data_IF_170164351980
#
_entry.id   IF_170164351980
#
_cell.length_a   1.000
_cell.length_b   1.000
_cell.length_c   1.000
_cell.angle_alpha   90.00
_cell.angle_beta   90.00
_cell.angle_gamma   90.00
#
_symmetry.space_group_name_H-M   'P 1'
#
loop_
_entity.id
_entity.type
_entity.pdbx_description
1 polymer ?
#
# COMPACT_ATOMS: atom_id res chain seq x y z
N UNK A 1 -41.65 4.02 22.46
CA UNK A 1 -39.98 4.35 21.81
C UNK A 1 -39.97 3.12 21.30
N UNK A 2 -39.52 2.61 20.07
CA UNK A 2 -38.39 0.98 19.56
C UNK A 2 -37.30 1.38 19.98
N UNK A 3 -36.78 0.51 20.74
CA UNK A 3 -35.05 -0.08 21.08
C UNK A 3 -34.71 -0.93 19.99
N UNK A 4 -33.52 -0.79 19.72
CA UNK A 4 -32.73 -1.02 18.73
C UNK A 4 -31.68 -2.50 19.89
N UNK A 5 -32.17 -3.56 19.43
CA UNK A 5 -30.56 -4.47 20.90
C UNK A 5 -30.45 -5.35 19.83
N UNK A 6 -28.71 -5.64 19.84
CA UNK A 6 -28.01 -6.84 19.62
C UNK A 6 -28.38 -8.04 20.56
N UNK A 7 -29.01 -8.64 20.38
CA UNK A 7 -29.06 -9.95 20.73
C UNK A 7 -28.48 -11.28 20.79
N UNK A 8 -27.29 -10.92 20.42
CA UNK A 8 -26.10 -11.89 20.21
C UNK A 8 -25.42 -12.10 18.75
N UNK A 9 -24.52 -12.79 17.91
CA UNK A 9 -23.96 -13.28 17.75
C UNK A 9 -23.52 -14.65 17.01
N UNK A 10 -23.91 -15.41 15.76
CA UNK A 10 -23.69 -16.38 15.43
C UNK A 10 -22.40 -16.73 14.74
N UNK A 11 -21.61 -17.71 14.77
CA UNK A 11 -20.56 -18.30 14.28
C UNK A 11 -20.75 -18.95 13.09
N UNK A 12 -20.88 -18.54 12.07
CA UNK A 12 -21.10 -19.66 10.35
C UNK A 12 -19.33 -20.24 10.23
N UNK A 13 -19.66 -21.76 9.95
CA UNK A 13 -18.54 -22.15 9.63
C UNK A 13 -18.35 -21.96 8.16
N UNK A 14 -17.08 -21.50 7.48
CA UNK A 14 -17.10 -20.80 5.99
C UNK A 14 -15.99 -22.18 5.09
N UNK A 15 -16.10 -22.73 4.66
CA UNK A 15 -15.15 -24.15 3.98
C UNK A 15 -14.24 -22.94 2.91
N UNK A 16 -13.30 -23.31 2.85
CA UNK A 16 -12.31 -23.27 1.50
C UNK A 16 -12.99 -23.61 -0.01
N UNK A 17 -12.76 -22.61 -1.09
CA UNK A 17 -13.61 -23.32 -2.39
C UNK A 17 -12.75 -24.73 -2.61
N UNK A 18 -11.31 -24.95 -2.76
CA UNK A 18 -10.91 -26.76 -2.73
C UNK A 18 -11.38 -27.69 -1.97
N UNK A 19 -12.15 -27.39 -0.80
CA UNK A 19 -12.80 -28.36 0.35
C UNK A 19 -14.45 -28.44 -0.24
N UNK A 20 -14.91 -27.60 -1.43
CA UNK A 20 -16.12 -27.86 -1.82
C UNK A 20 -16.14 -28.83 -3.10
N UNK A 21 -17.20 -29.51 -3.48
CA UNK A 21 -17.60 -30.00 -4.84
C UNK A 21 -18.94 -29.49 -5.47
N UNK A 22 -18.64 -29.03 -6.51
CA UNK A 22 -20.15 -28.16 -7.14
C UNK A 22 -19.48 -27.34 -8.92
N UNK A 23 -20.11 -26.79 -9.06
CA UNK A 23 -20.09 -25.97 -10.07
C UNK A 23 -18.59 -25.03 -10.08
N UNK A 24 -18.23 -24.66 -10.63
CA UNK A 24 -16.92 -23.36 -10.39
C UNK A 24 -17.71 -22.13 -10.10
N UNK A 25 -16.86 -21.68 -8.70
CA UNK A 25 -17.29 -20.26 -8.34
C UNK A 25 -17.01 -19.71 -9.54
N UNK A 26 -17.74 -18.71 -10.07
CA UNK A 26 -16.62 -17.16 -10.73
C UNK A 26 -16.11 -16.41 -9.77
N UNK A 27 -14.54 -15.78 -9.77
CA UNK A 27 -14.29 -15.27 -9.12
C UNK A 27 -14.39 -13.84 -9.69
N UNK A 28 -14.65 -13.09 -8.91
CA UNK A 28 -15.06 -11.43 -9.48
C UNK A 28 -13.87 -11.05 -9.75
N UNK A 29 -13.57 -9.88 -10.69
CA UNK A 29 -13.18 -9.34 -10.85
C UNK A 29 -12.76 -8.36 -10.11
N UNK A 30 -11.65 -8.32 -9.36
CA UNK A 30 -11.46 -7.24 -8.13
C UNK A 30 -10.64 -5.86 -8.53
N UNK A 31 -10.48 -5.27 -9.70
CA UNK A 31 -9.85 -4.24 -10.59
C UNK A 31 -10.49 -3.61 -10.28
N UNK A 32 -10.32 -2.34 -9.64
CA UNK A 32 -11.24 -1.18 -9.91
C UNK A 32 -11.37 -0.46 -11.30
N UNK A 33 -12.73 0.38 -11.29
CA UNK A 33 -12.89 0.67 -13.03
C UNK A 33 -11.99 1.57 -13.59
N UNK A 34 -11.22 2.25 -12.79
CA UNK A 34 -9.74 3.40 -13.38
C UNK A 34 -8.88 2.96 -12.37
N UNK A 35 -7.66 2.36 -12.83
CA UNK A 35 -6.57 2.06 -12.13
C UNK A 35 -5.84 3.99 -11.21
N UNK A 36 -5.33 3.60 -10.13
CA UNK A 36 -5.15 4.88 -9.44
C UNK A 36 -3.84 5.60 -9.98
N UNK A 37 -3.92 7.00 -9.78
CA UNK A 37 -2.76 7.53 -10.23
C UNK A 37 -1.12 6.92 -10.24
N UNK A 38 -0.22 7.54 -11.17
CA UNK A 38 1.10 6.67 -10.97
C UNK A 38 0.95 5.10 -11.33
N UNK A 39 0.06 4.25 -11.64
CA UNK A 39 -0.06 2.54 -11.70
C UNK A 39 0.99 2.74 -12.69
N UNK A 40 0.41 3.43 -14.02
CA UNK A 40 1.79 3.30 -15.30
C UNK A 40 3.48 3.58 -15.06
N UNK A 41 3.49 3.87 -13.66
CA UNK A 41 4.92 4.17 -12.90
C UNK A 41 5.46 2.96 -12.69
N UNK A 42 4.31 2.46 -11.92
CA UNK A 42 4.52 0.36 -11.39
C UNK A 42 4.90 -0.42 -12.52
N UNK A 43 4.13 -0.27 -13.41
CA UNK A 43 4.41 -1.28 -14.93
C UNK A 43 6.10 -0.81 -15.52
N UNK A 44 5.95 0.69 -15.84
CA UNK A 44 7.49 1.28 -15.92
C UNK A 44 8.94 0.41 -14.72
N UNK A 45 8.28 0.47 -13.69
CA UNK A 45 9.57 -0.02 -12.84
C UNK A 45 9.62 -1.63 -12.70
N UNK A 46 8.85 -1.96 -13.69
CA UNK A 46 8.36 -3.63 -13.92
C UNK A 46 7.96 -4.21 -12.61
N UNK A 47 7.12 -3.57 -12.20
CA UNK A 47 6.20 -4.18 -11.05
C UNK A 47 5.00 -4.26 -11.26
N UNK A 48 4.27 -5.37 -11.42
CA UNK A 48 2.50 -6.01 -11.91
C UNK A 48 1.97 -5.70 -10.39
N UNK A 49 0.86 -4.92 -10.71
CA UNK A 49 0.00 -4.42 -9.96
C UNK A 49 -0.97 -5.73 -9.77
N UNK A 50 -1.56 -6.11 -9.05
CA UNK A 50 -2.78 -6.78 -8.99
C UNK A 50 -3.96 -6.46 -8.06
N UNK A 51 -5.13 -6.72 -8.23
CA UNK A 51 -6.18 -6.60 -6.96
C UNK A 51 -7.07 -8.43 -6.68
N UNK A 52 -6.65 -8.47 -5.40
CA UNK A 52 -7.11 -9.47 -5.10
C UNK A 52 -7.72 -9.19 -3.69
N UNK A 53 -9.27 -10.35 -3.32
CA UNK A 53 -9.84 -9.98 -1.77
C UNK A 53 -8.83 -10.03 -0.38
N UNK A 54 -9.28 -9.36 0.00
CA UNK A 54 -8.48 -9.38 1.67
C UNK A 54 -8.10 -10.95 2.35
N UNK A 55 -7.51 -11.39 2.60
CA UNK A 55 -7.22 -12.80 2.85
C UNK A 55 -6.62 -12.53 4.15
N UNK A 56 -6.55 -11.20 5.18
CA UNK A 56 -5.55 -10.93 6.38
C UNK A 56 -6.10 -9.69 6.90
N UNK A 57 -5.03 -9.37 7.78
CA UNK A 57 -4.72 -7.57 8.31
C UNK A 57 -4.54 -6.43 7.13
N UNK A 58 -4.21 -7.21 6.23
CA UNK A 58 -3.45 -5.99 5.26
C UNK A 58 -4.50 -5.37 4.39
N UNK A 59 -4.33 -4.17 4.06
CA UNK A 59 -4.37 -3.58 2.69
C UNK A 59 -3.97 -3.84 1.61
N UNK A 60 -2.37 -3.92 1.69
CA UNK A 60 -1.55 -4.04 0.12
C UNK A 60 -0.39 -4.60 0.75
N UNK A 61 0.36 -5.35 -0.30
CA UNK A 61 1.65 -5.19 0.02
C UNK A 61 2.05 -5.36 -1.00
N UNK A 62 4.00 -5.06 -0.97
CA UNK A 62 4.72 -5.61 -2.51
C UNK A 62 5.95 -6.28 -2.05
N UNK A 63 5.99 -7.56 -3.24
CA UNK A 63 6.74 -9.07 -3.28
C UNK A 63 7.84 -8.56 -3.64
N UNK A 64 8.72 -8.74 -2.72
CA UNK A 64 10.39 -8.24 -3.46
C UNK A 64 10.74 -9.33 -4.62
N UNK A 65 10.41 -10.22 -4.31
CA UNK A 65 10.62 -11.57 -4.94
C UNK A 65 9.84 -11.64 -6.60
N UNK A 66 8.37 -11.28 -6.97
CA UNK A 66 8.03 -11.47 -7.82
C UNK A 66 8.11 -9.84 -8.29
N UNK A 67 8.29 -8.97 -8.04
CA UNK A 67 8.41 -7.46 -7.85
C UNK A 67 6.63 -7.03 -8.50
N UNK A 68 6.09 -7.80 -7.63
CA UNK A 68 4.41 -7.43 -7.37
C UNK A 68 4.10 -6.43 -5.96
N UNK A 69 3.02 -5.48 -7.10
CA UNK A 69 1.90 -4.80 -5.68
C UNK A 69 0.92 -5.57 -5.36
N UNK A 70 0.28 -6.36 -4.40
CA UNK A 70 -0.84 -6.92 -4.11
C UNK A 70 -1.89 -5.93 -3.67
N UNK A 71 -2.82 -5.27 -3.78
CA UNK A 71 -4.11 -4.71 -3.24
C UNK A 71 -5.14 -5.45 -3.19
N UNK A 72 -5.81 -5.39 -1.73
CA UNK A 72 -7.02 -5.25 -1.26
C UNK A 72 -7.83 -4.78 -0.86
N UNK A 73 -7.40 -3.53 -1.15
CA UNK A 73 -8.08 -2.31 -1.44
C UNK A 73 -8.08 -1.21 -2.60
N UNK A 74 -9.28 -0.71 -3.28
CA UNK A 74 -9.19 1.02 -4.06
C UNK A 74 -8.59 1.73 -3.63
N UNK A 75 -8.35 2.17 -2.25
CA UNK A 75 -7.42 3.08 -1.53
C UNK A 75 -6.19 3.60 -2.27
N UNK A 76 -6.63 4.73 -2.73
CA UNK A 76 -4.97 4.98 -3.66
C UNK A 76 -3.76 5.47 -2.84
N UNK A 77 -3.75 5.83 -1.68
CA UNK A 77 -2.73 6.12 -0.78
C UNK A 77 -1.97 4.71 -0.48
N UNK A 78 -2.78 2.94 -0.35
CA UNK A 78 -2.66 2.06 0.00
C UNK A 78 -1.70 1.64 -1.05
N UNK A 79 -2.08 1.72 -2.60
CA UNK A 79 -0.52 1.84 -3.88
C UNK A 79 -0.14 2.70 -3.43
N UNK A 80 0.24 3.81 -3.47
CA UNK A 80 1.31 4.66 -3.49
C UNK A 80 2.20 4.41 -1.90
N UNK A 81 1.45 3.90 -1.17
CA UNK A 81 2.58 3.45 -0.01
C UNK A 81 3.29 2.11 -0.31
N UNK A 82 2.93 0.75 -1.22
CA UNK A 82 3.69 -0.21 -2.07
C UNK A 82 4.43 0.72 -2.81
N UNK A 83 4.30 1.13 -3.65
CA UNK A 83 4.84 2.06 -4.84
C UNK A 83 5.66 2.47 -4.30
N UNK A 84 6.14 3.14 -3.37
CA UNK A 84 7.14 3.64 -2.53
C UNK A 84 7.66 2.25 -2.14
N UNK A 85 7.78 1.54 -1.33
CA UNK A 85 8.34 0.02 -1.29
C UNK A 85 8.74 -0.29 -2.55
N UNK A 86 8.50 -0.31 -3.74
CA UNK A 86 9.00 -1.32 -4.91
C UNK A 86 10.09 0.02 -5.56
N UNK A 87 9.90 1.63 -5.02
CA UNK A 87 10.31 1.89 -5.77
C UNK A 87 12.16 1.79 -4.41
N UNK A 88 11.82 2.27 -3.13
CA UNK A 88 12.54 2.07 -2.31
C UNK A 88 13.77 0.61 -3.10
N UNK A 89 13.14 -0.41 -3.02
CA UNK A 89 13.92 -1.36 -3.46
C UNK A 89 14.51 -1.39 -4.69
N UNK A 90 14.51 -0.54 -5.57
CA UNK A 90 15.64 -0.51 -6.49
C UNK A 90 16.45 0.92 -6.40
N UNK A 91 16.61 1.92 -5.37
CA UNK A 91 17.29 3.15 -5.31
C UNK A 91 17.95 3.05 -4.01
N UNK A 92 17.13 2.33 -2.58
CA UNK A 92 18.11 2.72 -1.73
C UNK A 92 19.24 1.39 -1.38
N UNK A 93 20.23 1.98 -0.94
CA UNK A 93 21.11 0.62 -1.06
C UNK A 93 20.97 -0.12 0.22
N UNK A 94 21.05 -1.12 -0.10
CA UNK A 94 20.83 -2.64 0.55
C UNK A 94 19.23 -2.82 0.54
N UNK A 95 18.05 -2.33 -0.06
CA UNK A 95 16.89 -2.31 -0.37
C UNK A 95 16.07 -3.11 0.56
N UNK A 96 14.85 -3.84 0.37
CA UNK A 96 14.19 -4.00 1.00
C UNK A 96 14.56 -4.74 2.38
N UNK A 97 14.33 -5.07 3.55
CA UNK A 97 14.19 -5.64 4.68
C UNK A 97 13.35 -6.99 4.76
N UNK A 98 13.59 -7.78 5.18
CA UNK A 98 11.74 -8.88 5.59
C UNK A 98 11.24 -8.25 6.61
N UNK A 99 9.97 -8.71 6.78
CA UNK A 99 9.30 -8.15 7.91
C UNK A 99 8.89 -6.91 7.96
N UNK A 100 8.65 -5.66 9.06
CA UNK A 100 7.98 -4.32 9.18
C UNK A 100 9.33 -3.96 9.43
N UNK A 101 10.66 -3.34 8.60
CA UNK A 101 11.38 -2.36 9.10
C UNK A 101 11.16 -1.19 9.32
N UNK A 102 11.71 -0.66 10.20
CA UNK A 102 10.74 0.84 10.74
C UNK A 102 11.23 1.49 9.72
N UNK A 103 12.51 1.82 9.15
CA UNK A 103 13.24 2.65 8.45
C UNK A 103 12.10 2.68 7.02
N UNK A 104 11.92 1.24 6.49
CA UNK A 104 11.17 1.67 4.96
C UNK A 104 9.58 1.76 5.23
N UNK A 105 9.39 1.46 6.10
CA UNK A 105 7.75 1.67 6.53
C UNK A 105 7.63 3.80 6.82
N UNK A 106 8.60 4.27 7.13
CA UNK A 106 8.87 5.96 7.60
C UNK A 106 9.25 6.18 5.89
N UNK A 107 10.08 5.53 5.07
CA UNK A 107 9.81 5.79 4.00
C UNK A 107 9.19 5.99 3.17
N UNK A 108 8.47 4.73 3.34
CA UNK A 108 7.03 4.52 2.75
C UNK A 108 5.88 5.07 2.64
N UNK A 109 5.76 5.50 3.82
CA UNK A 109 4.23 6.25 4.86
C UNK A 109 4.44 7.85 4.01
N UNK A 110 5.40 8.11 4.56
CA UNK A 110 6.10 9.48 3.96
C UNK A 110 5.86 10.08 2.56
N UNK A 111 6.30 9.17 1.61
CA UNK A 111 6.29 8.85 0.40
C UNK A 111 5.00 9.21 -0.27
N UNK A 112 4.22 8.07 0.58
CA UNK A 112 2.63 8.20 0.32
C UNK A 112 1.80 9.12 0.61
N UNK A 113 2.21 9.82 2.00
CA UNK A 113 1.97 11.63 2.24
C UNK A 113 1.99 12.05 1.41
N UNK A 114 3.29 11.91 0.88
CA UNK A 114 3.79 13.21 -0.08
C UNK A 114 2.61 13.27 -1.35
N UNK A 115 3.03 12.12 -1.76
CA UNK A 115 2.13 11.85 -3.46
C UNK A 115 0.67 12.29 -3.26
N UNK A 116 -0.03 11.64 -2.07
CA UNK A 116 -1.40 12.14 -1.72
C UNK A 116 -1.59 13.55 -2.16
N UNK A 117 -0.78 14.14 -0.93
CA UNK A 117 -1.09 15.79 -1.23
C UNK A 117 -0.69 16.55 -2.43
N UNK A 118 0.25 15.79 -3.03
CA UNK A 118 0.49 16.28 -4.84
C UNK A 118 -0.59 16.02 -5.92
N UNK A 119 -1.87 14.87 -5.36
CA UNK A 119 -2.80 14.54 -6.40
C UNK A 119 -3.94 14.94 -5.83
N UNK A 120 -3.68 16.25 -4.49
CA UNK A 120 -4.83 16.20 -4.36
C UNK A 120 -5.76 15.65 -3.33
N UNK A 121 -5.28 14.30 -2.96
CA UNK A 121 -5.59 13.13 -2.18
C UNK A 121 -5.78 13.91 -0.80
N UNK A 122 -6.70 14.69 -0.08
CA UNK A 122 -6.96 15.20 1.53
C UNK A 122 -7.13 13.94 2.44
N UNK A 123 -7.12 14.50 3.95
CA UNK A 123 -7.46 13.51 5.44
C UNK A 123 -6.61 12.69 5.38
N UNK A 124 -5.52 11.98 4.74
CA UNK A 124 -4.77 11.31 4.71
C UNK A 124 -3.88 11.61 6.27
N UNK A 125 -3.35 13.04 5.97
CA UNK A 125 -1.85 13.60 6.87
C UNK A 125 -1.90 13.39 8.16
N UNK A 126 -3.11 13.27 9.14
CA UNK A 126 -3.20 13.10 10.56
C UNK A 126 -2.97 11.47 10.49
N UNK A 127 -4.36 10.43 9.73
CA UNK A 127 -3.43 8.97 9.77
C UNK A 127 -2.26 8.48 9.27
N UNK A 128 -1.07 9.43 8.22
CA UNK A 128 -0.27 9.25 8.24
C UNK A 128 1.14 9.41 9.57
N UNK A 129 0.45 10.05 10.03
CA UNK A 129 1.32 11.00 11.13
C UNK A 129 0.99 10.16 12.59
N UNK A 130 -0.07 9.55 12.28
CA UNK A 130 -0.35 8.44 13.67
C UNK A 130 0.24 7.15 13.09
N UNK A 131 0.38 6.93 11.91
CA UNK A 131 1.04 5.35 11.57
C UNK A 131 2.41 5.58 11.60
N UNK A 132 3.24 6.82 11.44
CA UNK A 132 4.88 7.41 11.63
C UNK A 132 5.37 7.13 13.18
N UNK A 133 4.33 7.60 13.87
CA UNK A 133 4.41 7.70 15.44
C UNK A 133 4.89 6.49 15.83
N UNK A 134 4.08 5.14 15.52
CA UNK A 134 4.40 3.84 15.70
C UNK A 134 5.51 3.11 15.41
N UNK A 135 6.35 3.85 14.66
CA UNK A 135 7.13 3.69 13.90
C UNK A 135 8.70 4.53 14.55
N UNK A 136 8.18 5.53 14.97
CA UNK A 136 9.10 6.52 15.66
C UNK A 136 10.10 6.18 16.71
N UNK A 137 10.07 5.10 17.16
CA UNK A 137 10.78 4.98 18.57
C UNK A 137 10.77 5.65 19.94
N UNK A 138 9.37 6.38 19.77
CA UNK A 138 9.68 7.41 20.81
C UNK A 138 9.54 8.66 20.69
N UNK A 139 10.43 8.85 19.38
CA UNK A 139 11.10 9.92 18.79
C UNK A 139 10.36 11.19 18.29
N UNK A 140 8.93 10.60 18.04
CA UNK A 140 8.01 11.25 17.35
C UNK A 140 8.08 11.44 15.67
N UNK A 141 7.42 11.12 15.64
CA UNK A 141 6.86 11.12 13.66
C UNK A 141 8.05 12.17 12.68
N UNK A 142 7.64 13.51 13.46
CA UNK A 142 8.76 14.30 12.97
C UNK A 142 10.15 14.29 12.79
N UNK A 143 10.91 13.97 14.14
CA UNK A 143 12.05 13.68 13.78
C UNK A 143 12.79 12.55 12.75
N UNK A 144 11.52 11.36 13.27
CA UNK A 144 11.72 10.70 12.25
C UNK A 144 11.78 10.24 11.30
N UNK A 145 10.66 11.26 10.97
CA UNK A 145 11.00 11.58 9.17
C UNK A 145 11.87 12.37 8.75
N UNK A 146 12.70 13.07 9.58
CA UNK A 146 13.80 14.09 9.19
C UNK A 146 15.18 12.96 8.82
N UNK A 147 15.09 11.83 9.51
CA UNK A 147 15.83 11.04 9.80
C UNK A 147 15.65 10.41 8.40
N UNK A 148 14.50 9.28 7.50
CA UNK A 148 14.33 9.15 6.80
C UNK A 148 14.26 9.42 5.31
N UNK A 149 14.34 11.47 5.41
CA UNK A 149 14.12 11.91 4.57
C UNK A 149 14.68 11.98 2.93
N UNK A 150 16.50 11.89 3.55
CA UNK A 150 17.13 11.57 1.91
C UNK A 150 16.63 10.75 1.30
N UNK A 151 16.04 9.07 1.78
CA UNK A 151 15.78 8.06 0.75
C UNK A 151 14.56 8.48 0.39
N UNK A 152 14.08 8.88 0.87
CA UNK A 152 11.84 9.54 0.63
C UNK A 152 12.76 10.36 -0.88
N UNK A 153 13.25 11.48 -0.94
CA UNK A 153 13.66 12.31 -2.04
C UNK A 153 14.34 11.23 -3.12
N UNK A 154 15.15 10.33 -2.40
CA UNK A 154 15.79 9.33 -3.38
C UNK A 154 14.22 8.78 -4.20
N UNK A 155 13.36 8.07 -3.53
CA UNK A 155 12.40 7.28 -4.38
C UNK A 155 11.14 8.19 -4.68
N UNK A 156 10.90 9.78 -4.42
CA UNK A 156 9.81 10.47 -5.25
C UNK A 156 10.67 10.80 -6.12
N UNK A 157 12.34 10.87 -6.31
CA UNK A 157 12.52 11.48 -7.52
C UNK A 157 12.68 10.34 -8.64
N UNK A 158 12.51 8.81 -8.02
CA UNK A 158 12.40 7.77 -9.41
C UNK A 158 10.97 7.68 -9.49
N UNK A 159 9.85 8.42 -8.86
CA UNK A 159 8.58 8.27 -9.06
C UNK A 159 8.39 9.20 -9.92
N UNK A 160 8.97 10.52 -9.36
CA UNK A 160 8.10 11.66 -10.21
C UNK A 160 8.76 11.81 -11.43
N UNK A 161 10.16 11.18 -11.88
CA UNK A 161 10.96 11.00 -13.25
C UNK A 161 10.04 11.23 -14.28
N UNK A 162 9.97 12.07 -15.25
CA UNK A 162 9.56 11.96 -16.43
C UNK A 162 9.86 11.40 -17.26
N UNK A 163 11.66 11.09 -17.24
CA UNK A 163 12.23 10.61 -18.23
C UNK A 163 11.79 8.91 -18.04
N UNK A 164 11.53 8.46 -17.14
CA UNK A 164 10.74 7.25 -16.64
C UNK A 164 9.26 7.20 -17.65
N UNK A 165 8.36 8.74 -17.62
CA UNK A 165 7.21 8.35 -18.47
C UNK A 165 6.85 7.87 -19.82
N UNK A 166 6.08 7.30 -20.11
CA UNK A 166 5.95 6.61 -21.51
C UNK A 166 4.77 8.01 -22.31
N UNK A 167 5.22 7.88 -23.34
CA UNK A 167 4.84 9.14 -24.04
C UNK A 167 3.81 9.80 -24.17
N UNK A 168 3.08 11.02 -23.51
CA UNK A 168 1.89 11.58 -23.71
C UNK A 168 1.47 11.62 -25.37
#
# INVERSE_FOLDING_TARGET
ETRVIIAGFKALPVFRLEDTDGEPVEVPDYAPIALPPLAGVAQRLGVSVRYAPRLGGYLGFYTLGRKEITLCSHDERVFFHELAHAAHDQTVPGGLKGGQDRHQELVAETAAATLCHMHGLGGYLAHSRDYLDRYSNGEGAARAVMGALSDVRVILDLILDPSTGGSR
#
